data_IF_577531667794
#
_entry.id   IF_577531667794
#
_cell.length_a   1.000
_cell.length_b   1.000
_cell.length_c   1.000
_cell.angle_alpha   90.00
_cell.angle_beta   90.00
_cell.angle_gamma   90.00
#
_symmetry.space_group_name_H-M   'P 1'
#
loop_
_entity.id
_entity.type
_entity.pdbx_description
1 polymer ?
#
# COMPACT_ATOMS: atom_id res chain seq x y z
N UNK A 1 -2.78 -9.76 -20.14
CA UNK A 1 -2.11 -8.69 -19.67
C UNK A 1 -3.26 -7.37 -19.89
N UNK A 2 -3.43 -6.23 -18.79
CA UNK A 2 -3.97 -5.33 -19.06
C UNK A 2 -3.77 -4.47 -20.29
N UNK A 3 -2.85 -4.23 -20.60
CA UNK A 3 -2.44 -3.84 -21.78
C UNK A 3 -3.26 -4.59 -22.95
N UNK A 4 -3.28 -5.70 -22.92
CA UNK A 4 -4.53 -5.97 -24.00
C UNK A 4 -6.06 -5.22 -24.05
N UNK A 5 -6.43 -4.48 -23.25
CA UNK A 5 -7.69 -4.02 -22.95
C UNK A 5 -7.41 -2.69 -24.16
N UNK A 6 -5.95 -1.73 -23.77
CA UNK A 6 -5.88 -0.24 -24.96
C UNK A 6 -5.59 -0.82 -26.46
N UNK A 7 -5.03 -2.04 -27.01
CA UNK A 7 -5.02 -2.36 -28.27
C UNK A 7 -6.24 -3.05 -28.70
N UNK A 8 -7.65 -2.96 -27.91
CA UNK A 8 -8.83 -3.31 -28.54
C UNK A 8 -9.56 -1.82 -28.84
N UNK A 9 -8.87 -0.94 -28.22
CA UNK A 9 -9.83 0.27 -28.08
C UNK A 9 -9.43 1.04 -29.48
N UNK A 10 -10.89 1.55 -29.88
CA UNK A 10 -11.19 2.61 -31.53
C UNK A 10 -9.98 3.55 -31.14
N UNK A 11 -9.84 4.54 -32.59
CA UNK A 11 -9.44 5.84 -32.38
C UNK A 11 -9.73 6.95 -31.40
N UNK A 12 -11.34 6.52 -31.09
CA UNK A 12 -12.30 7.45 -30.27
C UNK A 12 -11.53 7.40 -29.00
N UNK A 13 -11.25 6.18 -28.43
CA UNK A 13 -10.75 6.11 -26.95
C UNK A 13 -9.39 6.62 -26.99
N UNK A 14 -9.31 6.49 -25.61
CA UNK A 14 -8.28 7.43 -24.65
C UNK A 14 -7.25 6.17 -23.73
N UNK A 15 -5.98 6.48 -24.40
CA UNK A 15 -5.18 5.65 -23.45
C UNK A 15 -4.24 6.37 -22.83
N UNK A 16 -4.67 6.81 -21.34
CA UNK A 16 -3.84 7.42 -20.59
C UNK A 16 -3.01 6.63 -19.21
N UNK A 17 -1.53 6.89 -19.52
CA UNK A 17 -0.65 6.21 -19.25
C UNK A 17 1.01 6.72 -18.71
N UNK A 18 1.65 6.06 -17.48
CA UNK A 18 2.66 6.88 -17.15
C UNK A 18 3.65 6.69 -18.25
N UNK A 19 4.51 7.88 -18.22
CA UNK A 19 5.38 7.78 -19.86
C UNK A 19 6.06 7.37 -18.63
N UNK A 20 6.94 7.36 -17.63
CA UNK A 20 7.95 7.06 -16.86
C UNK A 20 8.31 5.62 -16.67
N UNK A 21 7.47 4.83 -16.83
CA UNK A 21 7.06 2.92 -16.87
C UNK A 21 7.64 3.09 -18.38
N UNK A 22 8.64 2.11 -18.15
CA UNK A 22 9.51 1.13 -19.00
C UNK A 22 9.13 0.33 -19.31
N UNK A 23 8.03 -0.58 -18.62
CA UNK A 23 7.35 -1.44 -19.54
C UNK A 23 6.09 -0.72 -20.11
N UNK A 24 5.42 0.04 -20.42
CA UNK A 24 4.58 0.59 -20.77
C UNK A 24 5.09 1.28 -22.15
N UNK A 25 6.11 1.69 -22.10
CA UNK A 25 6.98 2.02 -23.12
C UNK A 25 7.01 1.16 -24.37
N UNK A 26 8.32 -0.14 -23.53
CA UNK A 26 8.58 -1.34 -24.78
C UNK A 26 7.35 -2.10 -25.11
N UNK A 27 5.88 -1.78 -24.54
CA UNK A 27 4.90 -2.29 -25.03
C UNK A 27 4.47 -1.55 -26.28
N UNK A 28 4.47 0.04 -26.05
CA UNK A 28 3.79 0.91 -27.11
C UNK A 28 5.01 0.75 -28.45
N UNK A 29 5.76 0.56 -28.06
CA UNK A 29 7.25 0.39 -29.28
C UNK A 29 6.78 -1.03 -29.61
N UNK A 30 6.57 -2.00 -29.54
CA UNK A 30 6.01 -3.68 -29.44
C UNK A 30 4.72 -3.78 -30.02
N UNK A 31 3.48 -3.19 -29.49
CA UNK A 31 1.97 -3.10 -30.52
C UNK A 31 1.43 -1.66 -29.92
N UNK A 32 1.88 -0.67 -31.08
CA UNK A 32 1.18 0.75 -31.64
C UNK A 32 -0.39 0.84 -31.19
N UNK A 33 -1.02 1.44 -30.27
CA UNK A 33 -2.30 1.68 -30.30
C UNK A 33 -2.68 2.70 -30.97
N UNK A 34 -4.31 2.18 -31.66
CA UNK A 34 -5.35 2.96 -32.62
C UNK A 34 -5.67 4.01 -31.71
N UNK A 35 -5.83 4.03 -30.76
CA UNK A 35 -6.68 5.24 -29.33
C UNK A 35 -5.21 6.04 -29.32
N UNK A 36 -6.48 7.65 -28.86
CA UNK A 36 -5.55 9.08 -28.52
C UNK A 36 -4.60 8.43 -27.18
N UNK A 37 -3.52 9.00 -27.58
CA UNK A 37 -2.37 8.68 -26.16
C UNK A 37 -2.00 9.72 -25.23
N UNK A 38 -2.67 9.92 -24.08
CA UNK A 38 -2.35 10.87 -22.92
C UNK A 38 -1.44 10.75 -22.10
N UNK A 39 -0.24 10.75 -22.36
CA UNK A 39 1.38 10.49 -21.51
C UNK A 39 0.85 11.84 -20.41
N UNK A 40 1.27 10.99 -19.27
CA UNK A 40 1.51 11.96 -17.87
C UNK A 40 3.21 11.51 -17.18
N UNK A 41 3.49 12.21 -16.36
CA UNK A 41 4.99 12.19 -15.49
C UNK A 41 5.08 12.12 -14.26
N UNK A 42 5.62 11.40 -13.43
CA UNK A 42 5.58 11.99 -12.12
C UNK A 42 6.00 13.39 -12.03
N UNK A 43 6.43 13.91 -12.55
CA UNK A 43 6.70 15.89 -12.35
C UNK A 43 5.30 16.43 -12.24
N UNK A 44 4.46 15.90 -13.02
CA UNK A 44 3.03 16.19 -12.96
C UNK A 44 2.35 16.03 -12.15
N UNK A 45 2.58 15.11 -11.54
CA UNK A 45 1.93 14.61 -10.26
C UNK A 45 1.76 15.81 -9.09
N UNK A 46 1.84 16.75 -9.13
CA UNK A 46 2.16 17.60 -7.97
C UNK A 46 -0.15 18.01 -6.64
N UNK A 47 -0.27 17.66 -7.04
CA UNK A 47 -1.28 17.24 -6.34
C UNK A 47 -1.83 16.64 -4.93
N UNK A 48 -1.63 17.09 -3.78
CA UNK A 48 -1.52 16.44 -2.62
C UNK A 48 -2.96 16.38 -2.45
N UNK A 49 -3.28 15.48 -1.82
CA UNK A 49 -4.68 15.25 -1.32
C UNK A 49 -4.30 15.07 0.40
N UNK A 50 -5.69 15.44 1.07
CA UNK A 50 -5.51 15.67 2.55
C UNK A 50 -5.61 14.25 2.87
N UNK A 51 -6.37 12.89 2.34
CA UNK A 51 -5.97 11.53 2.66
C UNK A 51 -5.59 10.67 2.01
N UNK A 52 -5.19 10.79 0.73
CA UNK A 52 -4.07 9.78 -0.03
C UNK A 52 -2.57 10.02 0.17
N UNK A 53 -1.81 9.31 1.13
CA UNK A 53 -0.49 9.76 0.96
C UNK A 53 0.39 8.99 0.12
N UNK A 54 1.42 9.77 0.03
CA UNK A 54 2.23 8.90 -1.00
C UNK A 54 2.66 9.25 -2.35
N UNK A 55 3.70 8.86 -2.89
CA UNK A 55 3.90 9.46 -4.37
C UNK A 55 2.78 8.53 -5.70
N UNK A 56 2.75 7.82 -5.03
CA UNK A 56 1.91 6.57 -5.81
C UNK A 56 0.58 7.12 -6.04
N UNK A 57 0.29 7.37 -5.41
CA UNK A 57 -1.42 7.95 -4.83
C UNK A 57 -1.64 9.38 -5.85
N UNK A 58 -0.78 10.27 -5.25
CA UNK A 58 -0.14 11.52 -5.98
C UNK A 58 -0.32 11.15 -8.33
N UNK A 59 0.11 9.94 -9.00
CA UNK A 59 0.08 9.32 -9.98
C UNK A 59 -0.96 9.29 -10.19
N UNK A 60 -1.83 8.19 -9.13
CA UNK A 60 -3.26 7.88 -9.43
C UNK A 60 -4.27 9.50 -9.42
N UNK A 61 -3.92 9.71 -8.45
CA UNK A 61 -4.97 11.52 -8.58
C UNK A 61 -4.58 12.05 -10.18
N UNK A 62 -3.68 12.30 -10.52
CA UNK A 62 -3.29 12.31 -12.01
C UNK A 62 -4.37 12.17 -13.18
N UNK A 63 -3.87 10.58 -13.54
CA UNK A 63 -4.47 9.83 -13.87
C UNK A 63 -5.86 9.88 -13.54
N UNK A 64 -6.31 9.99 -12.80
CA UNK A 64 -7.79 9.87 -12.45
C UNK A 64 -8.90 11.63 -13.02
N UNK A 65 -7.83 12.22 -12.77
CA UNK A 65 -7.98 13.76 -13.06
C UNK A 65 -8.46 13.63 -14.91
N UNK A 66 -6.59 13.39 -15.19
CA UNK A 66 -6.78 13.56 -16.69
C UNK A 66 -8.21 12.51 -17.61
N UNK A 67 -8.44 11.58 -16.56
CA UNK A 67 -9.54 10.45 -17.01
C UNK A 67 -11.00 11.32 -16.87
N UNK A 68 -11.05 11.98 -16.03
CA UNK A 68 -12.55 12.82 -15.72
C UNK A 68 -12.93 13.71 -16.79
N UNK A 69 -11.29 14.46 -16.84
CA UNK A 69 -11.51 15.45 -17.99
C UNK A 69 -12.25 15.22 -19.38
N UNK A 70 -11.31 13.95 -19.70
CA UNK A 70 -12.14 13.31 -21.02
C UNK A 70 -13.72 12.97 -21.09
N UNK A 71 -14.40 12.99 -19.89
CA UNK A 71 -15.58 13.09 -19.75
C UNK A 71 -16.65 14.56 -19.36
N UNK A 72 -15.61 15.77 -19.37
CA UNK A 72 -15.63 17.18 -19.48
C UNK A 72 -15.79 17.62 -18.13
N UNK A 73 -15.34 16.60 -17.15
CA UNK A 73 -15.56 17.69 -15.85
C UNK A 73 -13.62 18.50 -15.67
N UNK A 74 -14.38 19.69 -15.35
CA UNK A 74 -13.38 20.77 -15.14
C UNK A 74 -12.05 20.66 -14.01
N UNK A 75 -10.86 20.93 -14.78
CA UNK A 75 -9.74 20.47 -14.06
C UNK A 75 -9.62 20.73 -12.31
N UNK A 76 -10.31 22.37 -12.18
CA UNK A 76 -10.14 22.78 -11.12
C UNK A 76 -11.24 22.14 -10.09
N UNK A 77 -12.55 21.65 -10.98
CA UNK A 77 -13.43 21.02 -9.87
C UNK A 77 -12.68 19.48 -9.61
N UNK A 78 -12.03 18.26 -10.46
CA UNK A 78 -11.54 17.31 -10.66
C UNK A 78 -10.17 17.53 -9.47
N UNK A 79 -9.34 18.89 -9.59
CA UNK A 79 -8.46 18.53 -8.59
C UNK A 79 -9.45 18.78 -6.79
N UNK A 80 -10.29 19.83 -6.82
CA UNK A 80 -10.66 19.84 -5.84
C UNK A 80 -11.53 19.01 -4.95
N UNK A 81 -12.22 18.00 -5.93
CA UNK A 81 -12.55 16.49 -5.41
C UNK A 81 -11.58 15.70 -4.61
N UNK A 82 -10.00 15.37 -5.86
CA UNK A 82 -9.46 14.50 -5.56
C UNK A 82 -8.65 14.93 -4.04
N UNK A 83 -8.38 16.27 -3.99
CA UNK A 83 -8.04 16.47 -2.80
C UNK A 83 -8.25 16.79 -1.63
N UNK A 84 -9.99 16.13 -1.80
CA UNK A 84 -10.94 15.95 -0.26
C UNK A 84 -11.71 14.42 -0.42
N UNK A 85 -10.89 13.51 -1.55
CA UNK A 85 -11.07 11.91 -1.32
C UNK A 85 -10.91 10.86 -0.31
N UNK A 86 -11.78 10.44 0.16
CA UNK A 86 -11.76 9.69 1.33
C UNK A 86 -11.00 8.35 0.63
N UNK A 87 -10.38 7.87 0.81
CA UNK A 87 -9.33 6.38 1.20
C UNK A 87 -10.29 5.37 1.10
N UNK A 88 -10.36 4.26 0.63
CA UNK A 88 -10.82 2.90 0.69
C UNK A 88 -10.64 2.53 2.26
N UNK A 89 -11.93 2.06 3.26
CA UNK A 89 -11.15 1.67 4.51
C UNK A 89 -9.96 0.55 4.04
N UNK A 90 -9.62 0.18 5.07
CA UNK A 90 -7.94 -0.85 4.82
C UNK A 90 -7.05 -0.56 4.06
N UNK A 91 -6.84 0.85 3.11
CA UNK A 91 -5.84 1.22 2.64
C UNK A 91 -4.88 2.71 2.84
N UNK A 92 -4.35 2.36 3.46
CA UNK A 92 -3.29 3.03 4.70
C UNK A 92 -3.93 4.21 5.24
N UNK A 93 -5.17 3.54 5.56
CA UNK A 93 -7.03 4.24 6.76
C UNK A 93 -5.54 4.60 8.03
N UNK A 94 -6.48 5.86 8.60
CA UNK A 94 -5.97 6.00 9.94
C UNK A 94 -6.70 5.71 10.12
N UNK A 95 -6.51 4.67 11.77
CA UNK A 95 -7.47 4.41 12.68
C UNK A 95 -7.73 5.12 13.86
N UNK A 96 -6.56 6.18 14.40
CA UNK A 96 -6.27 6.90 15.17
C UNK A 96 -5.52 6.43 16.07
N UNK A 97 -5.02 7.78 17.14
CA UNK A 97 -4.00 7.70 18.03
C UNK A 97 -4.22 7.48 19.41
N UNK A 98 -3.47 6.78 20.23
CA UNK A 98 -3.18 5.76 21.56
C UNK A 98 -1.96 6.16 22.20
N UNK A 99 -2.03 6.71 23.28
CA UNK A 99 -0.72 6.57 23.97
C UNK A 99 0.41 7.37 23.34
N UNK A 100 -0.12 8.35 22.45
CA UNK A 100 0.97 9.11 21.38
C UNK A 100 1.42 8.13 20.30
N UNK A 101 0.90 7.17 20.00
CA UNK A 101 0.86 6.20 19.21
C UNK A 101 0.11 6.49 17.86
N UNK A 102 0.67 6.53 16.73
CA UNK A 102 -0.42 6.81 15.25
C UNK A 102 -1.09 4.81 14.82
N UNK A 103 -1.81 4.79 14.98
CA UNK A 103 -2.32 3.85 14.14
C UNK A 103 -2.48 3.50 13.25
N UNK A 104 -2.09 2.74 11.59
CA UNK A 104 -2.82 2.53 10.57
C UNK A 104 -3.21 1.05 9.91
N UNK A 105 -3.79 0.94 9.17
CA UNK A 105 -4.45 -0.05 8.66
C UNK A 105 -4.30 -0.01 7.03
N UNK A 106 -3.87 -0.90 6.74
CA UNK A 106 -3.35 -1.21 5.14
C UNK A 106 -3.79 -2.53 4.99
N UNK A 107 -4.75 -3.42 5.16
CA UNK A 107 -4.85 -4.65 5.46
C UNK A 107 -5.10 -5.33 4.00
N UNK A 108 -5.52 -4.59 2.82
CA UNK A 108 -5.86 -4.58 1.37
C UNK A 108 -4.34 -4.61 0.91
N UNK A 109 -3.15 -4.82 1.44
CA UNK A 109 -1.78 -4.75 0.76
C UNK A 109 -0.82 -6.11 0.87
N UNK A 110 -1.48 -7.09 -0.12
CA UNK A 110 -1.73 -8.83 -0.17
C UNK A 110 -0.20 -9.25 -0.71
N UNK A 111 0.74 -8.27 -1.35
CA UNK A 111 1.82 -7.92 -2.06
C UNK A 111 2.93 -7.48 -1.20
N UNK A 112 4.45 -7.92 -1.30
CA UNK A 112 5.78 -6.83 -0.66
C UNK A 112 5.46 -5.89 -1.17
N UNK A 113 5.19 -5.37 -2.53
CA UNK A 113 5.38 -4.16 -3.19
C UNK A 113 4.32 -3.55 -2.80
N UNK A 114 3.08 -3.41 -2.32
CA UNK A 114 1.91 -2.36 -1.29
C UNK A 114 2.65 -2.32 0.02
N UNK A 115 2.91 -3.10 0.51
CA UNK A 115 3.42 -2.61 2.04
C UNK A 115 4.83 -1.85 1.96
N UNK A 116 5.72 -2.18 0.92
CA UNK A 116 7.01 -0.96 0.23
C UNK A 116 6.41 0.18 0.08
N UNK A 117 5.41 0.50 -0.69
CA UNK A 117 4.91 1.69 -1.01
C UNK A 117 4.01 2.49 0.02
N UNK A 118 3.70 1.37 1.13
CA UNK A 118 2.93 2.12 2.78
C UNK A 118 3.81 2.57 3.47
N UNK A 119 5.06 1.64 3.46
CA UNK A 119 6.67 2.47 4.15
C UNK A 119 6.96 3.70 3.57
N UNK A 120 6.95 3.43 2.49
CA UNK A 120 7.60 4.84 1.88
C UNK A 120 6.32 6.22 2.05
N UNK A 121 5.13 5.88 1.92
CA UNK A 121 4.10 6.78 2.57
C UNK A 121 3.93 7.23 3.52
N UNK A 122 4.10 6.72 4.86
CA UNK A 122 4.46 6.77 6.14
C UNK A 122 5.73 6.65 6.68
N UNK A 123 6.94 7.77 7.03
CA UNK A 123 7.98 7.91 6.93
C UNK A 123 8.24 7.66 8.52
N UNK A 124 7.50 7.22 9.47
CA UNK A 124 7.87 7.21 10.68
C UNK A 124 6.94 5.69 11.20
N UNK A 125 6.97 5.16 10.40
CA UNK A 125 6.99 3.70 10.87
C UNK A 125 7.98 3.02 11.32
N UNK A 126 7.45 2.57 12.95
CA UNK A 126 8.69 2.01 13.90
C UNK A 126 8.14 0.51 14.18
N UNK A 127 6.31 0.30 14.08
CA UNK A 127 6.21 -0.99 14.41
C UNK A 127 5.33 -1.68 12.93
N UNK A 128 5.52 -2.26 12.36
CA UNK A 128 4.93 -3.09 11.17
C UNK A 128 4.30 -4.67 11.40
N UNK A 129 3.46 -4.83 11.23
CA UNK A 129 2.80 -6.20 10.99
C UNK A 129 2.66 -6.88 9.66
N UNK A 130 3.17 -7.83 9.86
CA UNK A 130 3.49 -8.71 8.62
C UNK A 130 3.05 -9.93 8.44
N UNK A 131 2.74 -10.78 7.55
CA UNK A 131 2.20 -12.12 7.36
C UNK A 131 0.67 -12.43 6.88
N UNK A 132 0.44 -13.47 7.09
CA UNK A 132 -0.90 -14.09 6.76
C UNK A 132 -0.87 -15.44 6.30
N UNK A 133 -1.57 -15.64 5.03
CA UNK A 133 -1.66 -16.82 4.25
C UNK A 133 -0.62 -16.97 3.13
N UNK A 134 0.53 -17.94 3.36
CA UNK A 134 1.58 -18.00 2.23
C UNK A 134 0.70 -18.63 0.78
N UNK A 135 1.21 -17.54 0.07
CA UNK A 135 0.62 -18.32 -1.23
C UNK A 135 1.63 -18.60 -2.23
N UNK A 136 2.99 -18.92 -1.70
CA UNK A 136 4.30 -19.10 -2.42
C UNK A 136 4.54 -17.87 -3.09
N UNK A 137 4.10 -16.61 -3.17
CA UNK A 137 4.83 -15.13 -3.66
C UNK A 137 6.07 -15.34 -3.34
N UNK A 138 6.50 -14.46 -4.02
CA UNK A 138 8.18 -13.72 -3.60
C UNK A 138 8.28 -12.75 -2.62
N UNK A 139 8.82 -13.01 -1.49
CA UNK A 139 9.13 -11.97 -0.14
C UNK A 139 10.48 -11.28 -0.28
N UNK A 140 11.50 -11.99 -1.33
CA UNK A 140 12.52 -11.41 -1.40
C UNK A 140 12.65 -9.27 -1.42
N UNK A 141 11.72 -8.68 -2.35
CA UNK A 141 11.86 -6.77 -2.18
C UNK A 141 11.66 -6.97 -1.03
N UNK A 142 10.61 -7.23 0.15
CA UNK A 142 10.53 -6.78 1.31
C UNK A 142 11.68 -7.39 2.74
N UNK A 143 11.94 -7.99 2.62
CA UNK A 143 12.92 -8.95 2.97
C UNK A 143 14.25 -7.48 2.98
N UNK A 144 14.30 -7.65 1.37
CA UNK A 144 15.86 -6.62 1.24
C UNK A 144 15.78 -5.02 1.45
N UNK A 145 14.95 -4.62 1.27
CA UNK A 145 14.29 -3.20 1.83
C UNK A 145 13.71 -3.09 2.98
N UNK A 146 13.31 -3.21 3.76
CA UNK A 146 12.87 -3.29 5.01
C UNK A 146 13.72 -2.45 6.07
N UNK A 147 15.45 -2.55 5.67
CA UNK A 147 16.30 -1.91 6.59
C UNK A 147 16.66 -0.27 5.83
N UNK A 148 16.15 -0.20 4.90
CA UNK A 148 16.35 1.38 4.37
C UNK A 148 14.95 2.24 5.16
N UNK A 149 14.05 2.04 5.93
CA UNK A 149 12.74 2.41 6.73
C UNK A 149 13.30 2.31 8.14
N UNK A 150 12.46 2.97 8.94
CA UNK A 150 12.26 3.53 10.60
C UNK A 150 12.10 1.88 11.27
N UNK A 151 11.69 1.01 10.38
CA UNK A 151 11.01 -0.25 11.29
C UNK A 151 12.20 -0.56 12.40
N UNK A 152 11.68 -1.10 13.63
CA UNK A 152 12.24 -1.41 14.71
C UNK A 152 11.99 -2.62 14.89
N UNK A 153 10.60 -3.01 15.15
CA UNK A 153 9.92 -4.23 15.86
C UNK A 153 8.68 -4.61 14.40
N UNK A 154 8.91 -5.93 14.50
CA UNK A 154 8.09 -6.71 13.51
C UNK A 154 7.13 -7.63 13.95
N UNK A 155 5.84 -7.65 14.02
CA UNK A 155 5.22 -8.86 13.99
C UNK A 155 5.05 -9.69 13.20
N UNK A 156 5.05 -11.03 13.00
CA UNK A 156 4.80 -11.76 12.15
C UNK A 156 4.16 -12.97 12.30
N UNK A 157 3.03 -13.12 11.08
CA UNK A 157 1.57 -13.42 11.18
C UNK A 157 1.54 -14.61 10.43
N UNK A 158 0.80 -16.28 10.75
CA UNK A 158 0.57 -17.03 9.86
C UNK A 158 1.81 -17.53 9.22
N UNK A 159 1.51 -18.51 8.23
CA UNK A 159 3.00 -18.79 7.93
C UNK A 159 3.76 -17.82 6.69
N UNK A 160 2.94 -17.17 5.72
CA UNK A 160 3.72 -15.61 5.23
C UNK A 160 4.67 -15.10 6.41
N UNK A 161 4.22 -15.06 7.39
CA UNK A 161 4.91 -13.73 8.55
C UNK A 161 6.15 -14.83 8.89
N UNK A 162 6.06 -16.61 8.77
CA UNK A 162 7.28 -17.17 9.36
C UNK A 162 8.23 -17.47 8.29
N UNK A 163 8.19 -18.00 7.43
CA UNK A 163 8.64 -17.90 5.89
C UNK A 163 9.34 -16.31 5.70
N UNK A 164 8.78 -15.43 6.28
CA UNK A 164 9.52 -14.05 5.94
C UNK A 164 10.84 -13.59 6.73
N UNK A 165 10.24 -14.13 8.47
CA UNK A 165 10.91 -14.16 9.52
C UNK A 165 12.61 -15.21 8.82
N UNK A 166 11.97 -16.39 8.43
CA UNK A 166 13.19 -17.26 8.15
C UNK A 166 13.82 -16.67 6.95
N UNK A 167 13.34 -15.94 5.61
CA UNK A 167 14.21 -15.31 4.72
C UNK A 167 14.95 -14.34 5.15
N UNK A 168 14.26 -13.73 6.22
CA UNK A 168 15.17 -12.57 6.85
C UNK A 168 16.80 -13.35 7.41
N UNK A 169 16.53 -14.25 7.90
CA UNK A 169 18.02 -14.87 8.50
C UNK A 169 18.57 -13.84 9.80
N UNK A 170 19.76 -13.84 9.64
CA UNK A 170 20.71 -12.79 10.67
C UNK A 170 20.10 -11.19 10.69
N UNK A 171 19.38 -10.66 9.38
CA UNK A 171 18.77 -9.82 9.41
C UNK A 171 17.66 -9.37 10.52
N UNK A 172 16.80 -10.77 10.63
CA UNK A 172 15.79 -10.48 11.88
C UNK A 172 16.12 -10.13 13.25
N UNK A 173 17.71 -10.18 13.13
CA UNK A 173 17.84 -10.24 14.88
C UNK A 173 18.39 -8.16 14.73
N UNK A 174 18.15 -7.54 13.92
CA UNK A 174 18.35 -5.97 14.08
C UNK A 174 16.87 -5.55 14.72
N UNK A 175 15.75 -6.43 14.79
CA UNK A 175 14.52 -5.89 15.11
C UNK A 175 14.23 -7.11 15.78
N UNK A 176 13.05 -6.11 17.03
CA UNK A 176 12.54 -6.45 17.85
C UNK A 176 11.21 -6.90 17.09
N UNK A 177 11.27 -8.42 17.27
CA UNK A 177 10.27 -9.44 16.49
C UNK A 177 8.91 -10.12 17.30
N UNK A 178 8.49 -10.10 17.05
CA UNK A 178 7.20 -11.64 17.82
C UNK A 178 6.85 -12.01 16.48
N UNK A 179 6.48 -13.62 17.07
CA UNK A 179 6.00 -14.17 15.80
C UNK A 179 4.81 -15.17 17.05
N UNK A 180 3.36 -14.50 16.19
CA UNK A 180 2.00 -14.83 17.03
C UNK A 180 1.20 -14.76 15.75
N UNK A 181 0.24 -15.62 16.09
CA UNK A 181 -1.28 -15.62 15.31
C UNK A 181 -2.20 -14.86 15.93
N UNK A 182 -2.13 -14.89 16.95
CA UNK A 182 -2.88 -13.89 18.35
C UNK A 182 -3.21 -12.95 17.91
N UNK A 183 -3.97 -11.97 17.12
CA UNK A 183 -4.29 -11.05 17.08
C UNK A 183 -4.57 -9.65 18.27
N UNK A 184 -4.89 -10.38 19.59
CA UNK A 184 -4.42 -9.63 20.67
C UNK A 184 -3.27 -9.81 21.60
N UNK A 185 -2.64 -10.31 21.33
CA UNK A 185 -1.23 -10.51 21.38
C UNK A 185 -0.90 -9.66 20.75
N UNK A 186 -0.62 -9.48 19.30
CA UNK A 186 0.00 -8.52 18.26
C UNK A 186 -0.28 -7.47 18.62
N UNK A 187 -1.51 -6.93 19.25
CA UNK A 187 -1.73 -5.10 19.31
C UNK A 187 -1.42 -5.03 20.64
N UNK A 188 -1.29 -5.98 21.44
CA UNK A 188 -0.57 -5.14 23.20
C UNK A 188 0.68 -5.15 22.91
N UNK A 189 1.36 -6.10 22.18
CA UNK A 189 2.80 -6.50 21.88
C UNK A 189 3.36 -5.06 20.84
N UNK A 190 2.47 -4.22 20.19
CA UNK A 190 2.72 -3.51 18.98
C UNK A 190 2.09 -1.72 19.75
N UNK A 191 1.45 -1.81 20.95
CA UNK A 191 1.55 -1.16 21.67
C UNK A 191 2.42 -0.65 22.55
N UNK A 192 2.83 -1.72 23.40
CA UNK A 192 4.14 -2.14 24.58
C UNK A 192 5.79 -1.47 23.16
N UNK A 193 6.03 -1.67 22.41
CA UNK A 193 7.34 -1.72 21.64
C UNK A 193 7.08 -0.37 20.69
N UNK A 194 5.63 0.20 20.64
CA UNK A 194 6.01 1.35 19.87
C UNK A 194 5.79 2.72 20.45
N UNK A 195 6.96 3.47 20.22
CA UNK A 195 7.29 4.66 20.83
C UNK A 195 6.51 5.87 20.44
N UNK A 196 6.31 6.80 21.19
CA UNK A 196 5.35 8.04 21.33
C UNK A 196 5.84 9.21 19.92
N UNK A 197 5.01 9.41 19.20
CA UNK A 197 5.43 10.13 18.04
C UNK A 197 5.52 8.94 16.86
N UNK A 198 5.67 7.70 16.93
CA UNK A 198 5.76 6.80 15.82
C UNK A 198 4.46 5.99 15.22
N UNK A 199 4.84 5.36 14.15
CA UNK A 199 3.46 4.95 13.73
C UNK A 199 3.47 3.60 14.03
N UNK A 200 2.27 2.60 14.51
CA UNK A 200 2.20 1.21 13.97
C UNK A 200 1.74 0.79 12.95
N UNK A 201 1.91 0.08 12.04
CA UNK A 201 0.97 -0.30 10.62
C UNK A 201 0.68 -1.99 10.61
N UNK A 202 -0.33 -2.37 10.22
CA UNK A 202 -0.49 -3.12 9.86
C UNK A 202 -0.75 -3.26 8.21
N UNK A 203 0.79 -3.96 7.59
CA UNK A 203 0.82 -3.81 5.87
C UNK A 203 1.23 -5.27 5.76
N UNK A 204 0.29 -6.31 5.59
CA UNK A 204 0.25 -7.76 6.05
C UNK A 204 1.69 -8.06 4.79
N UNK A 205 1.81 -7.43 3.76
CA UNK A 205 2.03 -8.17 2.46
C UNK A 205 1.65 -9.13 1.91
N UNK A 206 0.85 -10.22 2.64
CA UNK A 206 0.08 -11.25 2.69
C UNK A 206 -1.24 -11.61 2.54
N UNK A 207 -2.06 -12.24 2.10
CA UNK A 207 -2.97 -12.70 2.09
C UNK A 207 -3.54 -13.08 3.85
N UNK A 208 -5.21 -13.10 3.83
CA UNK A 208 -5.49 -13.10 4.99
C UNK A 208 -6.83 -14.63 4.90
N UNK A 209 -7.05 -15.11 4.61
CA UNK A 209 -7.61 -16.67 4.10
C UNK A 209 -7.41 -17.43 4.84
N UNK A 210 -6.35 -17.78 5.97
CA UNK A 210 -5.88 -18.85 6.35
C UNK A 210 -6.65 -18.30 8.04
N UNK A 211 -6.93 -17.27 8.09
CA UNK A 211 -7.53 -16.88 9.53
C UNK A 211 -8.45 -16.24 9.75
N UNK A 212 -8.75 -15.54 8.43
CA UNK A 212 -10.16 -14.63 8.04
C UNK A 212 -10.96 -14.75 7.05
N UNK A 213 -11.89 -14.53 6.72
CA UNK A 213 -13.02 -14.55 5.36
C UNK A 213 -12.26 -13.73 4.50
N UNK A 214 -12.31 -12.40 4.67
CA UNK A 214 -11.21 -11.69 3.55
C UNK A 214 -10.25 -10.29 4.42
N UNK A 215 -9.76 -9.54 3.96
CA UNK A 215 -9.16 -8.72 4.21
C UNK A 215 -10.04 -7.60 5.28
N UNK A 216 -10.74 -7.09 4.98
CA UNK A 216 -11.64 -6.50 5.55
C UNK A 216 -11.83 -6.92 7.09
N UNK A 217 -12.29 -8.05 7.08
CA UNK A 217 -12.47 -8.91 8.83
C UNK A 217 -11.27 -8.87 9.08
N UNK A 218 -10.06 -8.92 8.95
CA UNK A 218 -8.90 -9.07 9.28
C UNK A 218 -8.45 -7.53 9.74
N UNK A 219 -8.65 -6.60 8.75
CA UNK A 219 -8.90 -4.92 9.08
C UNK A 219 -9.93 -4.80 10.10
N UNK A 220 -10.68 -4.93 10.27
CA UNK A 220 -11.84 -4.72 11.11
C UNK A 220 -11.34 -5.17 12.66
N UNK A 221 -10.98 -6.24 12.64
CA UNK A 221 -10.42 -7.02 13.87
C UNK A 221 -9.65 -5.99 14.78
N UNK A 222 -8.48 -5.74 13.67
CA UNK A 222 -7.48 -4.72 14.07
C UNK A 222 -7.33 -3.37 14.49
N UNK A 223 -9.13 -2.98 14.21
CA UNK A 223 -9.48 -1.41 14.13
C UNK A 223 -10.09 -1.72 15.89
N UNK A 224 -10.98 -2.46 16.02
CA UNK A 224 -11.49 -2.92 16.93
C UNK A 224 -10.39 -3.22 18.09
N UNK A 225 -9.30 -3.82 18.26
CA UNK A 225 -8.62 -4.01 19.22
C UNK A 225 -7.59 -2.71 19.49
N UNK A 226 -7.56 -1.96 18.01
CA UNK A 226 -7.28 -0.35 18.29
C UNK A 226 -7.94 0.27 19.81
N UNK A 227 -9.06 0.19 19.35
CA UNK A 227 -10.30 1.23 20.34
C UNK A 227 -10.13 0.66 21.77
N UNK A 228 -9.65 -0.39 21.95
CA UNK A 228 -9.99 -1.11 23.21
C UNK A 228 -8.43 -1.07 24.15
N UNK A 229 -7.62 -0.25 23.51
CA UNK A 229 -6.63 0.11 24.22
C UNK A 229 -6.11 1.42 24.89
#
# INVERSE_FOLDING_TARGET
>A
SKYNIATKQTKQGVFIFNKDSKEIKALLEKTPLQSRQKPFSKEEATIEANYLKGEHNQMNILSAILASQEFGAKKEEAETTAKNFQPLAHRLEYVGEKNGVTYYNDSISTIPQATIEALKALKKVQTLILGGMDRGIDYSPIVEQIGEFEVKNIAFVGQAGRRIYKEMKEKANNYNCLLSDDYKEIVSWCKANTQKEKICLLSPAASSYDMFTNFEHRGELFKQLISEI
#
